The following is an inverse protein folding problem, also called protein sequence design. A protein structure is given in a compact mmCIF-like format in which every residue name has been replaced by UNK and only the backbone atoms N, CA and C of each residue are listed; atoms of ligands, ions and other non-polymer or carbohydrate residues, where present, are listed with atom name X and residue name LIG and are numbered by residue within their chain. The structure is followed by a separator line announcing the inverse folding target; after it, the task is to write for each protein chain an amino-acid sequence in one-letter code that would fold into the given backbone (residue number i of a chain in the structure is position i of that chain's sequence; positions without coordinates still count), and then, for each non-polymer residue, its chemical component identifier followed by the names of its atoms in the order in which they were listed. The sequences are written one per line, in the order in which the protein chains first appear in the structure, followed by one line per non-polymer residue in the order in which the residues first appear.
data_IF_176418426540
#
_entry.id   IF_176418426540
#
_cell.length_a   1.000
_cell.length_b   1.000
_cell.length_c   1.000
_cell.angle_alpha   90.00
_cell.angle_beta   90.00
_cell.angle_gamma   90.00
#
_symmetry.space_group_name_H-M   'P 1'
#
loop_
_entity.id
_entity.type
_entity.pdbx_description
1 polymer ?
#
# COMPACT_ATOMS: atom_id res chain seq x y z
N UNK A 1 11.85 -10.45 -17.11
CA UNK A 1 10.59 -9.57 -18.19
C UNK A 1 9.82 -10.43 -19.03
N UNK A 2 8.49 -9.76 -18.98
CA UNK A 2 7.29 -9.89 -19.88
C UNK A 2 7.07 -9.01 -21.18
N UNK A 3 6.12 -9.73 -21.89
CA UNK A 3 6.07 -9.06 -23.01
C UNK A 3 4.52 -8.43 -22.84
N UNK A 4 4.08 -7.12 -23.26
CA UNK A 4 2.29 -7.25 -23.65
C UNK A 4 2.60 -7.40 -25.37
N UNK A 5 1.59 -7.67 -25.45
CA UNK A 5 1.48 -7.41 -27.33
C UNK A 5 -0.29 -6.93 -27.45
N UNK A 6 -0.54 -6.77 -28.69
CA UNK A 6 -1.69 -6.01 -29.08
C UNK A 6 -2.82 -7.20 -29.93
N UNK A 7 -3.47 -8.20 -28.56
CA UNK A 7 -4.16 -9.20 -29.21
C UNK A 7 -5.35 -8.21 -30.39
N UNK A 8 -5.83 -7.48 -30.43
CA UNK A 8 -7.02 -7.10 -30.26
C UNK A 8 -6.41 -6.44 -32.42
N UNK A 9 -5.70 -6.45 -32.54
CA UNK A 9 -4.94 -6.33 -34.10
C UNK A 9 -4.95 -7.74 -34.99
N UNK A 10 -4.92 -9.23 -34.06
CA UNK A 10 -4.21 -10.15 -34.34
C UNK A 10 -5.38 -11.01 -35.09
N UNK A 11 -5.30 -11.75 -35.95
CA UNK A 11 -6.69 -12.99 -35.94
C UNK A 11 -6.90 -13.53 -34.99
N UNK A 12 -7.94 -14.15 -34.29
CA UNK A 12 -8.47 -14.77 -32.82
C UNK A 12 -7.52 -16.02 -32.72
N UNK A 13 -6.99 -16.69 -33.85
CA UNK A 13 -6.20 -17.79 -33.05
C UNK A 13 -4.85 -17.30 -33.10
N UNK A 14 -4.37 -16.03 -33.35
CA UNK A 14 -3.11 -15.43 -33.53
C UNK A 14 -2.72 -14.70 -32.07
N UNK A 15 -4.36 -14.27 -31.76
CA UNK A 15 -4.69 -13.29 -30.29
C UNK A 15 -4.31 -14.51 -29.32
N UNK A 16 -5.18 -15.44 -28.99
CA UNK A 16 -4.95 -16.48 -27.79
C UNK A 16 -3.76 -16.68 -27.89
N UNK A 17 -2.90 -17.01 -28.83
CA UNK A 17 -1.67 -17.58 -28.88
C UNK A 17 -0.80 -16.44 -27.78
N UNK A 18 -0.59 -15.49 -28.54
CA UNK A 18 0.23 -14.39 -27.81
C UNK A 18 -0.31 -13.87 -26.09
N UNK A 19 -1.67 -13.65 -26.16
CA UNK A 19 -2.05 -13.54 -24.75
C UNK A 19 -1.51 -14.98 -23.85
N UNK A 20 -1.12 -16.02 -24.38
CA UNK A 20 -0.76 -16.73 -23.19
C UNK A 20 0.79 -17.13 -23.24
N UNK A 21 1.39 -16.12 -24.03
CA UNK A 21 2.72 -15.61 -24.24
C UNK A 21 3.32 -14.60 -23.28
N UNK A 22 1.76 -13.73 -22.94
CA UNK A 22 2.34 -12.49 -21.83
C UNK A 22 2.75 -13.01 -20.28
N UNK A 23 1.84 -13.98 -20.13
CA UNK A 23 2.27 -14.49 -18.67
C UNK A 23 3.66 -15.05 -18.54
N UNK A 24 4.21 -15.44 -19.77
CA UNK A 24 5.79 -15.90 -19.66
C UNK A 24 6.89 -14.98 -19.69
N UNK A 25 7.34 -15.10 -18.85
CA UNK A 25 9.15 -14.73 -18.98
C UNK A 25 9.96 -14.68 -20.06
N UNK A 26 10.47 -13.77 -20.63
CA UNK A 26 11.05 -14.11 -22.15
C UNK A 26 12.49 -13.53 -21.48
N UNK A 27 13.13 -13.60 -19.80
CA UNK A 27 14.32 -13.65 -19.65
C UNK A 27 14.71 -12.22 -18.43
N UNK A 28 16.00 -12.39 -18.17
CA UNK A 28 16.32 -11.38 -17.08
C UNK A 28 17.02 -9.86 -18.28
N UNK A 29 16.61 -8.79 -17.64
CA UNK A 29 17.36 -7.45 -17.96
C UNK A 29 18.56 -7.66 -18.97
N UNK A 30 19.43 -7.89 -18.02
CA UNK A 30 20.67 -8.02 -18.34
C UNK A 30 21.28 -8.68 -19.32
N UNK A 31 20.50 -9.97 -19.63
CA UNK A 31 20.58 -10.44 -20.90
C UNK A 31 20.47 -10.38 -22.14
N UNK A 32 19.58 -8.90 -22.09
CA UNK A 32 19.58 -8.34 -23.65
C UNK A 32 21.26 -7.55 -23.79
N UNK A 33 21.40 -7.55 -24.55
CA UNK A 33 22.53 -6.36 -25.20
C UNK A 33 22.12 -4.84 -25.36
N UNK A 34 23.08 -4.05 -24.72
CA UNK A 34 22.34 -2.85 -24.74
C UNK A 34 20.62 -2.12 -23.99
N UNK A 35 20.77 -2.94 -23.58
CA UNK A 35 18.78 -3.23 -22.35
C UNK A 35 18.85 -1.78 -21.95
N UNK A 36 19.18 -0.25 -22.37
CA UNK A 36 18.83 0.42 -21.83
C UNK A 36 18.79 1.04 -23.53
N UNK A 37 19.32 1.16 -24.72
CA UNK A 37 18.86 1.46 -25.78
C UNK A 37 17.61 1.21 -26.50
N UNK A 38 16.81 2.12 -27.45
CA UNK A 38 16.00 1.95 -27.90
C UNK A 38 16.11 0.05 -28.93
N UNK A 39 17.50 -0.04 -29.19
CA UNK A 39 18.07 -1.50 -29.87
C UNK A 39 17.42 -2.61 -28.75
N UNK A 40 16.81 -2.70 -27.89
CA UNK A 40 16.38 -3.27 -27.22
C UNK A 40 15.15 -4.00 -27.65
N UNK A 41 14.02 -3.30 -28.60
CA UNK A 41 13.09 -3.57 -29.20
C UNK A 41 13.29 -4.44 -30.51
N UNK A 42 14.21 -4.35 -30.75
CA UNK A 42 14.82 -5.10 -32.08
C UNK A 42 15.08 -6.26 -31.95
N UNK A 43 15.54 -7.08 -30.91
CA UNK A 43 15.66 -7.94 -30.26
C UNK A 43 14.87 -8.66 -29.69
N UNK A 44 13.18 -8.24 -29.17
CA UNK A 44 11.86 -8.96 -28.72
C UNK A 44 11.47 -9.56 -29.78
N UNK A 45 10.77 -10.55 -29.55
CA UNK A 45 10.03 -11.45 -30.68
C UNK A 45 8.95 -10.38 -31.22
N UNK A 46 9.45 -10.54 -32.22
CA UNK A 46 7.30 -9.31 -33.44
C UNK A 46 6.61 -10.48 -33.64
N UNK A 47 5.37 -9.74 -34.19
CA UNK A 47 4.46 -9.99 -34.53
C UNK A 47 4.16 -10.14 -35.99
N UNK A 48 4.81 -11.03 -37.07
CA UNK A 48 5.09 -10.96 -38.54
C UNK A 48 3.92 -10.30 -39.14
N UNK A 49 2.69 -10.56 -38.68
CA UNK A 49 1.34 -10.31 -39.11
C UNK A 49 0.86 -8.82 -39.21
N UNK A 50 1.53 -7.97 -38.31
CA UNK A 50 0.82 -6.66 -37.91
C UNK A 50 1.87 -5.63 -38.73
N UNK A 51 1.39 -4.63 -38.68
CA UNK A 51 1.76 -3.10 -39.30
C UNK A 51 2.80 -2.48 -37.83
N UNK A 52 3.82 -1.55 -38.17
CA UNK A 52 3.68 -0.61 -36.84
C UNK A 52 3.43 0.18 -36.64
N UNK A 53 2.77 0.65 -35.43
CA UNK A 53 4.10 -0.11 -34.14
C UNK A 53 3.50 -1.12 -33.60
N UNK A 54 2.43 -1.71 -33.51
CA UNK A 54 1.61 -2.51 -32.99
C UNK A 54 2.84 -4.33 -33.73
N UNK A 55 3.46 -3.78 -34.43
CA UNK A 55 4.06 -5.70 -34.84
C UNK A 55 5.24 -5.30 -33.85
N UNK A 56 5.40 -4.60 -32.76
CA UNK A 56 6.40 -4.32 -31.57
C UNK A 56 5.84 -5.26 -30.29
N UNK A 57 6.20 -5.58 -29.27
CA UNK A 57 5.64 -5.77 -27.79
C UNK A 57 6.10 -4.58 -27.11
N UNK A 58 5.38 -4.54 -25.89
CA UNK A 58 5.85 -3.51 -24.35
C UNK A 58 6.49 -4.24 -23.90
N UNK A 59 7.91 -4.26 -23.41
CA UNK A 59 8.49 -4.82 -22.43
C UNK A 59 7.89 -4.02 -20.69
N UNK A 60 7.69 -4.92 -20.33
CA UNK A 60 7.59 -5.26 -18.07
C UNK A 60 9.14 -5.85 -17.91
N UNK A 61 9.08 -4.84 -16.67
CA UNK A 61 10.01 -5.58 -15.61
C UNK A 61 9.13 -5.62 -14.62
N UNK A 62 9.08 -7.10 -14.22
CA UNK A 62 8.31 -7.53 -12.81
C UNK A 62 9.35 -8.46 -11.82
N UNK A 63 8.86 -8.18 -9.85
CA UNK A 63 10.15 -9.11 -9.45
C UNK A 63 9.61 -10.61 -9.83
N UNK A 64 10.45 -11.96 -9.87
CA UNK A 64 10.06 -12.82 -9.79
C UNK A 64 8.62 -13.42 -9.02
N UNK A 65 8.32 -12.67 -8.18
CA UNK A 65 7.00 -13.06 -7.39
C UNK A 65 6.05 -12.45 -8.00
N UNK A 66 6.38 -12.13 -8.57
CA UNK A 66 4.61 -10.88 -9.56
C UNK A 66 4.30 -11.08 -10.68
N UNK A 67 3.10 -12.03 -10.50
CA UNK A 67 2.84 -11.75 -12.12
C UNK A 67 2.46 -10.94 -12.70
N UNK A 68 2.84 -10.50 -14.08
CA UNK A 68 2.73 -9.67 -14.56
C UNK A 68 1.57 -9.04 -15.20
N UNK A 69 0.57 -10.27 -16.00
CA UNK A 69 -0.53 -10.46 -16.00
C UNK A 69 -1.54 -10.04 -15.49
N UNK A 70 -1.60 -10.03 -14.34
CA UNK A 70 -2.73 -10.18 -13.23
C UNK A 70 -3.01 -8.33 -12.79
N UNK A 71 -1.16 -7.28 -13.27
CA UNK A 71 -1.54 -6.17 -13.00
C UNK A 71 -1.06 -5.27 -13.92
N UNK A 72 -0.76 -5.67 -15.46
CA UNK A 72 -0.65 -4.93 -16.61
C UNK A 72 -1.16 -5.14 -17.50
N UNK A 73 -2.29 -4.67 -18.70
CA UNK A 73 -2.69 -5.00 -19.26
C UNK A 73 -2.67 -3.60 -20.67
N UNK A 74 -2.28 -4.01 -21.57
CA UNK A 74 -2.28 -3.13 -22.92
C UNK A 74 -3.43 -3.23 -23.38
N UNK A 75 -4.25 -2.03 -24.34
CA UNK A 75 -5.19 -2.50 -25.15
C UNK A 75 -4.89 -1.42 -26.12
N UNK A 76 -5.19 -1.56 -27.77
CA UNK A 76 -5.72 -0.32 -28.83
C UNK A 76 -6.99 -0.22 -28.59
N UNK A 77 -7.32 1.15 -28.15
CA UNK A 77 -8.26 2.16 -28.40
C UNK A 77 -8.33 3.08 -29.56
N UNK A 78 -9.57 3.24 -30.37
CA UNK A 78 -9.57 3.98 -31.50
C UNK A 78 -10.37 3.43 -32.66
N UNK A 79 -9.91 3.64 -33.59
CA UNK A 79 -10.14 2.99 -35.56
C UNK A 79 -9.17 4.14 -35.81
N UNK A 80 -8.15 2.92 -37.16
CA UNK A 80 -7.47 3.45 -37.87
C UNK A 80 -8.06 4.90 -38.78
N UNK A 81 -6.99 6.08 -38.33
CA UNK A 81 -5.40 6.12 -38.37
C UNK A 81 -5.16 6.62 -36.83
N UNK A 82 -6.38 7.07 -36.12
CA UNK A 82 -6.37 7.73 -34.56
C UNK A 82 -6.49 6.69 -33.53
N UNK A 83 -5.65 5.65 -33.35
CA UNK A 83 -5.44 4.72 -32.59
C UNK A 83 -4.52 5.08 -31.96
N UNK A 84 -4.78 4.77 -30.60
CA UNK A 84 -4.08 5.09 -28.80
C UNK A 84 -3.79 3.82 -28.51
N UNK A 85 -2.32 2.91 -27.91
CA UNK A 85 -2.24 2.31 -26.95
C UNK A 85 -2.65 2.55 -25.58
N UNK A 86 -3.86 2.07 -24.93
CA UNK A 86 -4.03 2.33 -23.44
C UNK A 86 -3.52 1.00 -22.61
N UNK A 87 -2.21 1.72 -21.72
CA UNK A 87 -2.08 0.64 -20.39
C UNK A 87 -3.15 0.96 -19.37
N UNK A 88 -3.41 -0.18 -19.04
CA UNK A 88 -3.91 -0.49 -17.20
C UNK A 88 -2.54 -1.08 -16.28
N UNK A 89 -2.48 -0.40 -14.96
CA UNK A 89 -1.68 -0.25 -14.21
C UNK A 89 -2.37 -0.98 -13.02
N UNK A 90 -2.75 -1.64 -12.65
CA UNK A 90 -3.39 -2.47 -11.18
C UNK A 90 -2.62 -2.03 -10.28
N UNK A 91 -1.68 -1.76 -9.67
CA UNK A 91 -0.47 -1.55 -8.87
C UNK A 91 -0.11 -0.03 -8.94
N UNK A 92 -0.77 0.67 -7.87
CA UNK A 92 -0.72 2.02 -7.38
C UNK A 92 0.43 2.60 -7.39
N UNK A 93 1.00 1.97 -6.56
CA UNK A 93 2.78 2.63 -6.82
C UNK A 93 3.66 2.47 -7.99
N UNK A 94 3.00 1.43 -8.88
CA UNK A 94 3.96 1.20 -10.34
C UNK A 94 3.37 2.34 -10.92
N UNK A 95 1.79 2.19 -10.98
CA UNK A 95 1.02 3.62 -11.87
C UNK A 95 1.92 5.09 -11.41
N UNK A 96 1.85 5.42 -10.40
CA UNK A 96 2.73 6.68 -9.36
C UNK A 96 3.63 6.82 -10.42
N UNK A 97 4.69 6.02 -10.26
CA UNK A 97 6.10 5.91 -11.05
C UNK A 97 6.40 5.55 -12.29
N UNK A 98 5.08 5.04 -12.70
CA UNK A 98 5.35 5.15 -14.40
C UNK A 98 4.49 6.32 -14.95
N UNK A 99 3.65 6.80 -14.21
CA UNK A 99 3.39 7.76 -15.01
C UNK A 99 3.89 9.55 -14.52
N UNK A 100 4.83 9.90 -13.43
CA UNK A 100 5.84 10.73 -12.88
C UNK A 100 6.76 10.60 -14.02
N UNK A 101 7.59 9.26 -14.35
CA UNK A 101 8.54 9.47 -15.25
C UNK A 101 8.43 9.60 -16.81
N UNK A 102 6.81 9.20 -17.26
CA UNK A 102 6.21 9.53 -18.81
C UNK A 102 5.74 11.08 -18.56
N UNK A 103 6.36 11.24 -18.29
CA UNK A 103 5.66 13.12 -18.06
C UNK A 103 4.36 13.93 -17.37
N UNK A 104 3.92 12.87 -16.43
CA UNK A 104 2.56 13.25 -15.55
C UNK A 104 3.44 14.17 -14.83
N UNK A 105 4.56 14.15 -14.39
CA UNK A 105 4.45 14.94 -13.18
C UNK A 105 3.86 16.30 -12.66
N UNK A 106 3.76 16.89 -13.39
CA UNK A 106 3.00 18.50 -13.73
C UNK A 106 1.63 18.61 -13.92
N UNK A 107 1.28 17.06 -14.30
CA UNK A 107 -0.29 17.02 -14.39
C UNK A 107 -1.34 17.26 -12.87
N UNK A 108 -2.67 17.37 -13.24
CA UNK A 108 -3.76 17.25 -12.11
C UNK A 108 -4.18 15.87 -12.29
N UNK A 109 -3.97 15.38 -13.08
CA UNK A 109 -4.04 13.45 -12.77
C UNK A 109 -3.07 13.04 -12.43
N UNK A 110 -1.96 13.63 -12.11
CA UNK A 110 -0.75 12.89 -11.32
C UNK A 110 -1.13 13.23 -10.04
N UNK A 111 -1.36 14.35 -9.11
CA UNK A 111 -1.73 14.99 -8.16
C UNK A 111 -2.97 13.65 -7.79
N UNK A 112 -4.20 13.20 -8.73
CA UNK A 112 -5.43 12.82 -8.01
C UNK A 112 -4.63 11.17 -8.24
N UNK A 113 -4.02 10.79 -9.08
CA UNK A 113 -3.68 8.89 -8.84
C UNK A 113 -2.14 9.36 -7.47
N UNK A 114 -1.35 9.97 -6.64
CA UNK A 114 -1.12 9.91 -5.95
C UNK A 114 -1.86 10.14 -4.39
N UNK A 115 -2.87 10.74 -4.59
CA UNK A 115 -4.13 11.05 -3.58
C UNK A 115 -4.79 10.20 -2.83
N UNK A 116 -4.91 8.96 -4.37
CA UNK A 116 -5.76 7.59 -4.22
C UNK A 116 -4.93 6.35 -4.02
N UNK A 117 -3.64 6.82 -4.05
CA UNK A 117 -2.82 5.53 -3.62
C UNK A 117 -2.75 5.56 -2.14
N UNK A 118 -2.71 7.19 -1.56
CA UNK A 118 -2.12 6.95 -0.33
C UNK A 118 -3.13 6.59 0.24
N UNK A 119 -4.19 7.64 0.25
CA UNK A 119 -5.74 7.16 0.31
C UNK A 119 -5.79 5.76 0.64
N UNK A 120 -5.59 5.01 -0.29
CA UNK A 120 -5.15 3.45 -0.64
C UNK A 120 -4.89 2.34 0.93
N UNK A 121 -3.75 3.33 1.03
CA UNK A 121 -2.66 2.66 2.04
C UNK A 121 -3.30 3.34 3.24
N UNK A 122 -4.04 4.08 3.54
CA UNK A 122 -4.49 4.53 4.93
C UNK A 122 -5.35 3.40 5.88
N UNK A 123 -4.48 2.70 6.69
CA UNK A 123 -5.04 1.96 7.55
C UNK A 123 -6.67 1.83 8.20
N UNK A 124 -6.86 3.29 8.31
CA UNK A 124 -7.86 3.25 8.63
C UNK A 124 -9.30 2.85 7.75
N UNK A 125 -8.80 2.72 6.40
CA UNK A 125 -9.77 2.59 5.42
C UNK A 125 -10.16 0.64 5.61
N UNK A 126 -9.36 -0.14 5.89
CA UNK A 126 -8.39 -1.55 5.88
C UNK A 126 -9.07 -2.08 7.02
N UNK A 127 -9.23 -1.36 7.91
CA UNK A 127 -10.42 -1.87 8.89
C UNK A 127 -11.86 -1.99 8.99
N UNK A 128 -12.20 -3.59 9.58
CA UNK A 128 -13.59 -3.94 9.41
C UNK A 128 -14.88 -2.75 9.67
N UNK A 129 -15.39 -2.19 8.40
CA UNK A 129 -16.56 -1.35 8.61
C UNK A 129 -17.36 -1.12 10.37
N UNK A 130 -17.44 -2.30 10.68
CA UNK A 130 -18.66 -1.93 11.63
C UNK A 130 -17.06 -1.68 13.16
N UNK A 131 -16.05 -2.01 13.11
CA UNK A 131 -14.76 -1.74 14.00
C UNK A 131 -14.91 -0.41 13.93
N UNK A 132 -14.59 -0.11 12.25
CA UNK A 132 -14.69 1.56 12.31
C UNK A 132 -15.52 2.26 12.60
N UNK A 133 -16.79 2.28 12.45
CA UNK A 133 -17.92 2.54 13.20
C UNK A 133 -17.43 2.71 14.48
N UNK A 134 -17.44 2.00 15.21
CA UNK A 134 -17.39 2.13 16.79
C UNK A 134 -16.29 2.89 17.40
N UNK A 135 -15.02 2.46 16.63
CA UNK A 135 -13.57 3.68 16.92
C UNK A 135 -14.38 4.91 16.38
N UNK A 136 -15.14 5.68 15.65
CA UNK A 136 -15.30 6.65 14.88
C UNK A 136 -16.54 7.12 16.41
N UNK A 137 -16.48 6.63 16.99
CA UNK A 137 -17.81 7.17 18.05
C UNK A 137 -17.17 7.97 19.69
N UNK A 138 -15.70 7.86 19.25
CA UNK A 138 -14.62 8.11 20.56
C UNK A 138 -13.22 8.36 19.70
N UNK A 139 -12.65 7.92 18.69
CA UNK A 139 -11.71 8.88 18.12
C UNK A 139 -12.42 9.91 16.85
N UNK A 140 -11.31 10.73 16.77
CA UNK A 140 -12.32 11.68 15.42
C UNK A 140 -10.73 12.44 14.97
N UNK A 141 -10.10 11.86 13.98
CA UNK A 141 -9.09 12.19 13.33
C UNK A 141 -9.10 13.90 12.98
N UNK A 142 -7.72 14.31 13.16
CA UNK A 142 -7.75 15.60 12.57
C UNK A 142 -7.66 16.25 11.38
N UNK A 143 -7.48 17.04 10.99
CA UNK A 143 -6.81 17.45 9.22
C UNK A 143 -6.00 16.79 8.69
N UNK A 144 -4.96 17.00 9.44
CA UNK A 144 -2.98 16.34 9.20
C UNK A 144 -2.64 14.91 9.74
N UNK A 145 -3.63 14.82 10.61
CA UNK A 145 -3.61 13.64 11.57
C UNK A 145 -3.88 11.95 10.49
N UNK A 146 -2.49 11.39 10.63
CA UNK A 146 -2.91 9.91 9.78
C UNK A 146 -2.93 8.63 11.30
N UNK A 147 -4.18 7.98 10.74
CA UNK A 147 -4.35 6.52 11.52
C UNK A 147 -2.39 5.58 11.34
N UNK A 148 -2.32 5.16 12.19
CA UNK A 148 -1.56 4.46 11.88
C UNK A 148 -1.90 2.80 12.19
N UNK A 149 -2.46 3.16 13.70
CA UNK A 149 -3.08 1.34 14.05
C UNK A 149 -4.07 1.35 15.00
N UNK A 150 -5.01 0.60 15.05
CA UNK A 150 -5.81 0.21 16.55
C UNK A 150 -5.39 -1.29 16.85
N UNK A 151 -5.39 -0.65 18.42
CA UNK A 151 -4.56 -2.08 19.52
C UNK A 151 -5.61 -2.54 20.50
N UNK A 152 -5.94 -3.86 20.50
CA UNK A 152 -7.46 -4.27 21.35
C UNK A 152 -6.90 -4.49 22.65
N UNK A 153 -7.77 -3.99 23.75
CA UNK A 153 -7.32 -4.73 25.30
C UNK A 153 -8.06 -5.82 25.37
N UNK A 154 -7.15 -6.54 25.60
CA UNK A 154 -7.67 -8.39 25.31
C UNK A 154 -8.32 -8.39 26.94
N UNK A 155 -8.83 -7.28 28.00
CA UNK A 155 -9.41 -7.62 29.25
C UNK A 155 -10.90 -8.00 28.76
N UNK A 156 -11.45 -7.08 27.21
CA UNK A 156 -12.70 -7.35 26.71
C UNK A 156 -12.57 -8.55 25.26
N UNK A 157 -13.76 -8.40 25.56
CA UNK A 157 -13.81 -9.75 24.50
C UNK A 157 -14.22 -9.14 23.12
N UNK A 158 -14.11 -10.36 22.24
CA UNK A 158 -13.93 -10.14 21.24
C UNK A 158 -15.41 -9.04 20.17
N UNK A 159 -16.61 -9.81 20.56
CA UNK A 159 -18.09 -8.94 20.50
C UNK A 159 -17.76 -7.45 20.83
N UNK A 160 -16.96 -6.83 22.12
CA UNK A 160 -16.71 -5.35 22.39
C UNK A 160 -15.84 -4.52 21.30
N UNK A 161 -15.03 -5.46 20.83
CA UNK A 161 -13.79 -4.60 19.63
C UNK A 161 -14.42 -3.12 19.33
N UNK A 162 -13.81 -2.13 19.06
CA UNK A 162 -13.80 -0.71 18.81
C UNK A 162 -14.50 -0.07 19.87
N UNK A 163 -14.80 -0.75 21.09
CA UNK A 163 -15.59 0.05 22.44
C UNK A 163 -14.47 0.37 23.18
N UNK A 164 -13.20 -0.23 23.63
CA UNK A 164 -12.26 0.05 24.15
C UNK A 164 -10.81 -0.40 23.69
N UNK A 165 -9.83 0.20 23.82
CA UNK A 165 -8.37 0.02 23.15
C UNK A 165 -7.57 1.14 23.05
N UNK A 166 -6.55 1.11 22.51
CA UNK A 166 -5.54 2.47 22.21
C UNK A 166 -5.51 2.32 20.35
N UNK A 167 -6.18 3.81 20.16
CA UNK A 167 -5.63 4.27 18.59
C UNK A 167 -4.23 5.11 18.94
N UNK A 168 -3.36 4.43 17.88
CA UNK A 168 -1.91 5.11 17.30
C UNK A 168 -2.20 6.03 16.35
N UNK A 169 -1.98 7.29 15.93
CA UNK A 169 -1.80 8.25 14.72
C UNK A 169 -0.16 8.12 14.67
N UNK A 170 -0.25 9.48 13.78
CA UNK A 170 1.49 10.00 13.83
C UNK A 170 1.37 11.43 14.79
N UNK A 171 0.45 11.49 15.49
CA UNK A 171 0.26 13.12 16.33
C UNK A 171 -0.01 12.22 17.88
N UNK A 172 -1.29 11.78 18.52
CA UNK A 172 -1.33 11.33 19.35
C UNK A 172 -1.35 9.48 19.30
N UNK A 173 -1.21 9.08 21.07
CA UNK A 173 -2.06 7.58 21.52
C UNK A 173 -3.29 8.36 22.47
N UNK A 174 -4.44 7.71 21.60
CA UNK A 174 -5.72 7.62 21.95
C UNK A 174 -6.59 6.16 22.88
N UNK A 175 -6.20 6.30 24.51
CA UNK A 175 -6.77 5.49 25.04
C UNK A 175 -8.19 5.97 25.39
N UNK A 176 -8.93 4.65 25.29
CA UNK A 176 -10.41 4.32 25.29
C UNK A 176 -10.38 2.72 26.24
N UNK A 177 -10.92 3.35 27.61
CA UNK A 177 -11.51 2.03 28.56
C UNK A 177 -12.59 2.41 29.29
N UNK A 178 -13.70 1.67 29.32
CA UNK A 178 -15.18 2.58 29.92
C UNK A 178 -15.58 3.91 29.65
N UNK A 179 -15.62 4.37 31.18
CA UNK A 179 -15.96 5.75 31.25
C UNK A 179 -15.08 6.67 30.31
N UNK A 180 -13.15 6.29 30.59
CA UNK A 180 -12.54 7.45 30.56
C UNK A 180 -12.12 7.02 29.17
N UNK A 181 -11.60 8.15 28.54
CA UNK A 181 -10.76 8.80 26.91
C UNK A 181 -10.03 9.74 27.17
N UNK A 182 -8.44 9.29 27.30
CA UNK A 182 -7.15 9.95 26.92
C UNK A 182 -6.62 10.22 26.05
N UNK A 183 -6.35 11.57 25.52
CA UNK A 183 -5.58 12.03 24.44
C UNK A 183 -4.00 11.91 25.21
N UNK A 184 -3.00 11.79 24.36
CA UNK A 184 -1.84 11.45 24.66
C UNK A 184 -0.67 12.24 23.33
N UNK A 185 -0.23 13.65 23.63
CA UNK A 185 0.10 14.07 22.31
C UNK A 185 1.47 13.25 22.23
N UNK A 186 1.97 12.85 20.99
CA UNK A 186 3.42 12.21 20.69
C UNK A 186 4.06 13.27 20.34
N UNK A 187 3.39 14.60 20.21
CA UNK A 187 5.09 15.62 20.72
C UNK A 187 5.41 16.14 21.66
N UNK A 188 4.75 15.80 22.74
CA UNK A 188 5.19 16.08 24.67
C UNK A 188 6.00 15.14 24.55
N UNK A 189 6.54 15.12 26.05
CA UNK A 189 7.38 14.13 26.81
C UNK A 189 6.58 12.86 27.45
N UNK A 190 6.12 11.99 27.02
CA UNK A 190 5.67 11.14 27.19
C UNK A 190 6.54 9.44 27.70
N UNK A 191 5.65 8.72 28.76
CA UNK A 191 6.50 7.74 29.11
C UNK A 191 5.47 6.47 28.70
N UNK A 192 6.08 5.42 28.42
CA UNK A 192 5.25 4.53 28.04
C UNK A 192 5.96 2.83 28.56
N UNK A 193 5.46 2.67 29.82
CA UNK A 193 5.95 1.30 30.21
C UNK A 193 5.75 0.19 29.74
N UNK A 194 6.70 -0.81 28.77
CA UNK A 194 5.93 -2.11 28.46
C UNK A 194 6.24 -3.48 29.21
N UNK A 195 5.39 -4.10 30.11
CA UNK A 195 6.16 -4.84 31.06
C UNK A 195 5.22 -6.28 30.24
N UNK A 196 6.38 -7.28 29.70
CA UNK A 196 5.95 -8.23 29.33
C UNK A 196 5.53 -9.76 30.62
N UNK A 197 4.76 -10.56 30.76
CA UNK A 197 4.41 -11.32 31.16
C UNK A 197 3.92 -13.00 30.42
N UNK A 198 4.50 -13.72 30.37
CA UNK A 198 4.25 -14.76 29.33
C UNK A 198 3.54 -14.35 28.14
N UNK A 199 2.62 -14.71 27.35
CA UNK A 199 1.69 -14.01 26.44
C UNK A 199 1.01 -12.90 26.60
N UNK A 200 1.32 -12.41 27.30
CA UNK A 200 0.07 -10.93 27.66
C UNK A 200 1.17 -10.04 27.74
N UNK A 201 0.83 -8.25 27.77
CA UNK A 201 1.48 -7.70 27.37
C UNK A 201 1.08 -6.99 29.01
N UNK A 202 1.51 -5.91 29.59
CA UNK A 202 0.52 -5.10 30.19
C UNK A 202 1.57 -3.58 29.98
N UNK A 203 0.79 -2.40 29.36
CA UNK A 203 1.52 -1.14 29.15
C UNK A 203 0.28 -0.14 29.31
N UNK A 204 1.88 0.39 30.60
CA UNK A 204 1.07 1.63 31.09
C UNK A 204 1.55 2.83 30.21
N UNK A 205 0.61 3.99 30.09
CA UNK A 205 0.71 5.30 29.58
C UNK A 205 0.65 6.11 30.45
N UNK A 206 1.95 7.11 30.57
CA UNK A 206 2.15 8.12 31.55
C UNK A 206 2.08 9.23 31.25
N UNK A 207 1.37 9.60 31.61
CA UNK A 207 1.16 11.68 31.47
C UNK A 207 1.52 12.52 32.63
N UNK A 208 2.40 13.44 32.42
CA UNK A 208 3.15 14.16 33.46
C UNK A 208 1.96 14.90 34.47
N UNK A 209 2.77 14.39 35.35
CA UNK A 209 1.32 14.51 36.93
C UNK A 209 0.24 14.13 36.77
N UNK A 210 -0.32 13.33 36.00
CA UNK A 210 -1.59 12.01 36.29
C UNK A 210 -1.03 10.45 36.70
N UNK A 211 -1.68 10.14 37.61
CA UNK A 211 -2.21 8.60 37.32
C UNK A 211 -1.86 7.16 35.77
N UNK A 212 -0.60 6.59 35.81
CA UNK A 212 -0.81 5.65 34.29
C UNK A 212 -2.38 4.80 34.14
N UNK A 213 -2.84 5.32 33.26
CA UNK A 213 -3.56 4.33 32.40
C UNK A 213 -2.68 3.11 31.97
N UNK A 214 -3.58 1.62 32.57
CA UNK A 214 -3.25 0.30 31.75
C UNK A 214 -4.34 -0.23 30.77
N UNK A 215 -3.64 -1.22 29.89
CA UNK A 215 -4.11 -1.68 29.37
C UNK A 215 -3.20 -3.17 28.63
N UNK A 216 -4.18 -4.09 28.49
CA UNK A 216 -3.55 -5.06 28.42
C UNK A 216 -3.47 -5.53 26.82
N UNK A 217 -2.66 -6.18 26.11
CA UNK A 217 -2.41 -6.81 24.90
C UNK A 217 -1.60 -8.15 25.06
N UNK A 218 -1.91 -8.80 23.73
CA UNK A 218 -1.40 -9.85 22.92
C UNK A 218 0.18 -9.21 22.85
N UNK A 219 0.94 -10.51 23.13
CA UNK A 219 2.37 -9.85 23.14
C UNK A 219 3.20 -9.53 21.62
N UNK A 220 2.65 -10.53 20.56
CA UNK A 220 2.71 -9.64 18.91
C UNK A 220 1.66 -8.14 19.08
N UNK A 221 1.22 -7.62 19.17
CA UNK A 221 0.34 -6.28 19.12
C UNK A 221 0.51 -5.46 20.19
N UNK A 222 1.98 -5.87 21.03
CA UNK A 222 2.79 -4.79 21.63
C UNK A 222 4.27 -4.77 21.17
N UNK A 223 4.63 -5.74 20.04
CA UNK A 223 5.82 -5.74 19.60
C UNK A 223 5.66 -4.61 18.88
N UNK A 224 4.61 -4.61 17.82
CA UNK A 224 3.85 -4.05 16.67
C UNK A 224 3.69 -2.95 17.03
N UNK A 225 3.12 -2.31 18.56
CA UNK A 225 2.96 -0.63 19.32
C UNK A 225 4.25 -0.52 19.67
N UNK A 226 5.29 -0.50 19.99
CA UNK A 226 6.53 -0.98 20.71
C UNK A 226 7.54 -0.19 18.93
N UNK A 227 7.14 -0.97 17.56
CA UNK A 227 7.78 -0.60 16.80
C UNK A 227 7.47 0.53 16.14
N UNK A 228 6.13 0.72 16.21
CA UNK A 228 5.58 2.02 15.20
C UNK A 228 6.18 2.98 16.07
N UNK A 229 5.56 3.80 17.96
CA UNK A 229 6.27 3.87 18.48
C UNK A 229 8.08 4.69 17.87
N UNK A 230 8.62 3.71 18.29
CA UNK A 230 10.14 3.55 17.75
C UNK A 230 10.55 4.35 16.33
N UNK A 231 9.67 3.86 15.44
CA UNK A 231 9.07 4.07 14.01
C UNK A 231 9.24 5.74 13.78
N UNK A 232 8.29 6.48 14.74
CA UNK A 232 8.14 7.72 14.46
C UNK A 232 8.94 8.66 15.15
N UNK A 233 10.40 8.28 15.99
CA UNK A 233 11.15 9.40 16.51
C UNK A 233 10.42 10.15 17.54
N UNK A 234 9.46 10.37 18.06
CA UNK A 234 8.44 10.86 18.97
C UNK A 234 9.38 11.14 20.29
N UNK A 235 9.38 11.99 21.07
CA UNK A 235 10.36 11.72 22.62
C UNK A 235 9.91 11.40 23.48
N UNK A 236 9.07 10.07 23.39
CA UNK A 236 8.30 9.49 24.65
C UNK A 236 9.53 8.75 24.90
N UNK A 237 9.72 8.01 26.27
CA UNK A 237 10.78 7.32 26.41
C UNK A 237 9.93 6.13 26.43
N UNK A 238 10.37 4.93 25.78
CA UNK A 238 9.60 3.62 25.68
C UNK A 238 10.88 3.16 26.53
N UNK A 239 9.96 2.03 27.93
CA UNK A 239 10.79 1.59 28.94
C UNK A 239 10.13 -0.08 28.71
N UNK A 240 11.01 -0.89 28.74
CA UNK A 240 10.54 -1.85 28.21
C UNK A 240 10.98 -2.92 29.59
#
# INVERSE_FOLDING_TARGET
MHLIYWPERMVANDAKRWEARMGISVGRLEAFKNHMAPTLLTQLPRTRHLAEPFNLPFPIYSCKSCPPAAFIEGHVIGQHPHEVCRLRIGFLGAAVSFFRNNGGRTTSAYRRLVEERDRRRDPWILLDPALRSRISQWFVPTEQERFVRYYHDIDFERDDLGKSGLVLTDHRLIYKKLAACHDYSLDEEGRLELITRGDKAIVHIYEHGHDPVTMKLERREFEDLRYALQKMHCPWAIVS
#
